data_IF_037771813506
#
_entry.id   IF_037771813506
#
_cell.length_a   1.000
_cell.length_b   1.000
_cell.length_c   1.000
_cell.angle_alpha   90.00
_cell.angle_beta   90.00
_cell.angle_gamma   90.00
#
_symmetry.space_group_name_H-M   'P 1'
#
loop_
_entity.id
_entity.type
_entity.pdbx_description
1 polymer ?
#
# COMPACT_ATOMS: atom_id res chain seq x y z
N UNK A 1 5.38 9.34 5.06
CA UNK A 1 4.26 10.46 5.15
C UNK A 1 5.05 11.94 4.52
N UNK A 2 4.26 12.65 3.80
CA UNK A 2 4.70 14.13 3.87
C UNK A 2 5.06 14.30 4.93
N UNK A 3 5.36 15.55 5.62
CA UNK A 3 4.99 15.93 6.93
C UNK A 3 3.89 16.75 7.12
N UNK A 4 3.35 17.05 5.57
CA UNK A 4 1.67 17.84 5.45
C UNK A 4 1.10 17.14 5.28
N UNK A 5 0.87 15.96 4.86
CA UNK A 5 0.24 15.03 5.32
C UNK A 5 -0.12 14.31 6.57
N UNK A 6 0.77 14.42 7.55
CA UNK A 6 0.86 14.05 8.93
C UNK A 6 -0.05 15.07 9.70
N UNK A 7 0.36 16.32 9.40
CA UNK A 7 -0.04 17.39 10.02
C UNK A 7 -2.19 17.94 9.72
N UNK A 8 -1.93 17.49 8.24
CA UNK A 8 -3.25 17.94 8.13
C UNK A 8 -4.24 16.82 8.48
N UNK A 9 -3.84 15.33 8.80
CA UNK A 9 -4.37 14.56 9.22
C UNK A 9 -4.84 14.36 10.77
N UNK A 10 -3.81 15.14 11.42
CA UNK A 10 -3.71 15.22 12.60
C UNK A 10 -5.03 16.50 12.85
N UNK A 11 -4.82 17.62 12.43
CA UNK A 11 -6.29 18.47 12.58
C UNK A 11 -7.56 18.06 12.21
N UNK A 12 -7.23 16.94 11.14
CA UNK A 12 -9.08 17.06 10.96
C UNK A 12 -9.15 15.25 10.80
N UNK A 13 -8.61 14.73 11.84
CA UNK A 13 -8.56 12.95 12.11
C UNK A 13 -10.21 12.90 12.31
N UNK A 14 -10.86 13.56 13.35
CA UNK A 14 -12.32 13.22 13.47
C UNK A 14 -13.19 13.31 11.82
N UNK A 15 -13.03 14.17 11.50
CA UNK A 15 -13.56 14.27 9.74
C UNK A 15 -13.10 12.86 8.56
N UNK A 16 -11.22 13.19 8.64
CA UNK A 16 -11.10 11.93 7.99
C UNK A 16 -12.19 10.22 8.67
N UNK A 17 -11.72 9.73 9.72
CA UNK A 17 -11.82 8.67 10.48
C UNK A 17 -13.61 8.32 10.04
N UNK A 18 -14.42 9.08 9.98
CA UNK A 18 -15.55 9.08 9.45
C UNK A 18 -15.63 9.03 7.86
N UNK A 19 -15.03 9.28 7.63
CA UNK A 19 -14.98 9.57 5.61
C UNK A 19 -14.56 7.94 5.48
N UNK A 20 -13.36 7.19 5.98
CA UNK A 20 -12.40 5.77 5.65
C UNK A 20 -13.68 4.92 5.96
N UNK A 21 -14.80 4.28 6.34
CA UNK A 21 -15.34 3.97 7.46
C UNK A 21 -16.73 3.68 6.29
N UNK A 22 -16.87 4.79 5.49
CA UNK A 22 -17.95 5.14 4.59
C UNK A 22 -17.62 4.10 3.41
N UNK A 23 -18.34 2.95 2.85
CA UNK A 23 -18.22 3.13 1.55
C UNK A 23 -17.95 3.59 0.37
N UNK A 24 -17.77 3.85 -0.99
CA UNK A 24 -17.45 4.47 -2.02
C UNK A 24 -18.62 5.35 -2.45
N UNK A 25 -19.46 4.91 -2.41
CA UNK A 25 -20.73 4.90 -3.20
C UNK A 25 -21.73 5.41 -1.83
N UNK A 26 -21.48 5.94 -0.81
CA UNK A 26 -22.00 6.78 0.00
C UNK A 26 -21.13 7.90 0.64
N UNK A 27 -20.38 8.14 -0.31
CA UNK A 27 -19.52 9.79 0.06
C UNK A 27 -20.47 10.72 -0.40
N UNK A 28 -20.43 11.52 0.35
CA UNK A 28 -21.05 12.97 -0.12
C UNK A 28 -20.49 13.68 -0.72
N UNK A 29 -20.39 14.93 -1.54
CA UNK A 29 -19.59 15.65 -2.06
C UNK A 29 -18.72 16.38 -1.22
N UNK A 30 -19.52 16.62 0.02
CA UNK A 30 -18.34 17.27 1.07
C UNK A 30 -17.28 15.94 1.60
N UNK A 31 -17.40 14.85 1.82
CA UNK A 31 -16.58 13.83 1.79
C UNK A 31 -15.65 13.51 0.53
N UNK A 32 -16.21 13.72 -0.81
CA UNK A 32 -15.05 14.16 -1.38
C UNK A 32 -14.12 15.53 -1.61
N UNK A 33 -14.34 16.36 -1.72
CA UNK A 33 -13.78 17.45 -1.21
C UNK A 33 -12.77 17.48 -0.07
N UNK A 34 -13.12 16.84 0.84
CA UNK A 34 -12.28 16.49 1.91
C UNK A 34 -10.83 15.37 1.49
N UNK A 35 -11.05 14.60 0.96
CA UNK A 35 -10.48 13.52 0.28
C UNK A 35 -9.39 14.12 -0.87
N UNK A 36 -10.41 14.86 -1.69
CA UNK A 36 -9.17 16.10 -2.60
C UNK A 36 -8.29 16.75 -1.84
N UNK A 37 -8.91 17.62 -0.64
CA UNK A 37 -7.64 18.37 0.31
C UNK A 37 -6.93 17.34 0.88
N UNK A 38 -6.54 16.32 0.97
CA UNK A 38 -5.79 15.59 1.73
C UNK A 38 -4.80 14.78 0.88
N UNK A 39 -5.58 14.46 -0.22
CA UNK A 39 -4.62 13.77 -1.33
C UNK A 39 -3.56 15.43 -2.15
N UNK A 40 -4.35 16.26 -2.02
CA UNK A 40 -2.79 17.51 -2.61
C UNK A 40 -2.01 17.77 -1.48
N UNK A 41 -2.38 17.26 -0.16
CA UNK A 41 -1.02 17.57 0.57
C UNK A 41 0.15 16.65 0.24
N UNK A 42 -0.23 14.93 -0.47
CA UNK A 42 0.88 14.53 -1.27
C UNK A 42 1.59 15.54 -2.55
N UNK A 43 2.60 15.28 -2.72
CA UNK A 43 3.54 15.51 -3.86
C UNK A 43 3.42 14.51 -4.99
N UNK A 44 2.54 13.10 -4.59
CA UNK A 44 2.22 12.40 -5.12
C UNK A 44 1.61 12.30 -6.77
N UNK A 45 0.53 13.57 -6.05
CA UNK A 45 -0.49 13.71 -6.74
C UNK A 45 -0.31 15.41 -7.37
N UNK A 46 0.61 16.13 -7.11
CA UNK A 46 0.90 17.29 -7.62
C UNK A 46 0.66 17.41 -8.90
N UNK A 47 0.77 16.91 -9.89
CA UNK A 47 0.56 16.91 -11.63
C UNK A 47 -1.50 16.88 -12.33
N UNK A 48 -1.53 16.09 -11.05
CA UNK A 48 -3.14 15.94 -11.29
C UNK A 48 -4.22 17.05 -12.07
N UNK A 49 -4.81 16.94 -12.31
CA UNK A 49 -5.89 17.86 -12.95
C UNK A 49 -6.85 17.63 -11.35
N UNK A 50 -7.54 19.06 -11.55
CA UNK A 50 -8.96 18.74 -10.65
C UNK A 50 -9.69 17.52 -11.09
N UNK A 51 -10.37 17.95 -12.12
CA UNK A 51 -10.85 16.42 -12.82
C UNK A 51 -10.74 15.19 -11.94
N UNK A 52 -9.56 14.61 -12.50
CA UNK A 52 -8.80 13.48 -12.16
C UNK A 52 -8.76 13.08 -10.78
N UNK A 53 -8.06 14.25 -9.90
CA UNK A 53 -8.22 14.38 -8.76
C UNK A 53 -9.71 13.91 -8.16
N UNK A 54 -10.66 14.73 -8.35
CA UNK A 54 -12.10 14.53 -8.05
C UNK A 54 -12.34 13.31 -7.98
N UNK A 55 -12.03 12.26 -9.23
CA UNK A 55 -12.34 11.06 -10.00
C UNK A 55 -11.56 9.83 -9.41
N UNK A 56 -10.62 10.43 -8.43
CA UNK A 56 -9.49 9.47 -7.82
C UNK A 56 -9.73 9.90 -6.20
N UNK A 57 -10.48 10.93 -5.91
CA UNK A 57 -10.99 10.88 -4.55
C UNK A 57 -12.22 10.01 -4.46
N UNK A 58 -12.95 9.79 -5.61
CA UNK A 58 -14.22 9.10 -5.62
C UNK A 58 -14.01 7.84 -5.64
N UNK A 59 -13.14 6.94 -6.34
CA UNK A 59 -12.79 5.81 -6.19
C UNK A 59 -11.82 5.22 -5.16
N UNK A 60 -11.26 6.17 -4.17
CA UNK A 60 -9.02 5.39 -2.94
C UNK A 60 -10.41 4.72 -2.10
N UNK A 61 -9.83 3.72 -2.12
CA UNK A 61 -10.34 2.70 -0.68
C UNK A 61 -9.36 2.61 0.17
N UNK A 62 -9.67 2.63 1.31
CA UNK A 62 -9.00 2.55 2.81
C UNK A 62 -8.85 1.51 3.29
N UNK A 63 -7.53 0.84 3.48
CA UNK A 63 -7.33 -0.41 4.16
C UNK A 63 -6.52 -0.60 5.51
N UNK A 64 -7.06 -0.83 6.40
CA UNK A 64 -5.99 -1.24 7.82
C UNK A 64 -5.64 -2.65 7.79
N UNK A 65 -4.04 -2.51 7.98
CA UNK A 65 -3.04 -4.20 7.94
C UNK A 65 -2.75 -3.73 9.51
N UNK A 66 -2.90 -5.24 9.88
CA UNK A 66 -2.46 -5.62 11.57
C UNK A 66 -0.49 -5.25 11.39
N UNK A 67 -0.21 -5.71 11.98
CA UNK A 67 1.88 -5.97 12.53
C UNK A 67 1.50 -7.10 12.01
N UNK A 68 2.58 -7.53 11.14
CA UNK A 68 3.24 -8.75 10.95
C UNK A 68 2.59 -8.75 9.21
N UNK A 69 1.57 -8.66 8.94
CA UNK A 69 0.66 -8.71 7.67
C UNK A 69 1.58 -8.39 6.37
N UNK A 70 1.48 -9.35 5.46
CA UNK A 70 2.62 -8.90 4.37
C UNK A 70 1.11 -8.82 3.03
N UNK A 71 1.43 -7.35 2.87
CA UNK A 71 0.61 -6.72 2.07
C UNK A 71 0.61 -7.34 0.52
N UNK A 72 2.06 -8.10 0.14
CA UNK A 72 2.28 -8.33 -1.54
C UNK A 72 3.75 -9.22 -1.36
N UNK A 73 3.90 -10.23 -1.74
CA UNK A 73 5.21 -10.85 -1.86
C UNK A 73 6.47 -9.79 -3.27
N UNK A 74 7.62 -10.11 -3.80
CA UNK A 74 8.54 -9.74 -4.34
C UNK A 74 7.82 -10.57 -6.04
N UNK A 75 8.04 -10.16 -6.69
CA UNK A 75 7.56 -10.92 -7.89
C UNK A 75 5.62 -11.40 -7.90
N UNK A 76 5.16 -11.05 -7.33
CA UNK A 76 3.72 -10.82 -7.19
C UNK A 76 3.26 -10.85 -8.54
N UNK A 77 2.14 -11.19 -9.54
CA UNK A 77 2.02 -10.77 -10.67
C UNK A 77 0.76 -9.36 -10.20
N UNK A 78 1.11 -8.32 -11.18
CA UNK A 78 0.04 -6.91 -11.06
C UNK A 78 -0.94 -7.19 -12.23
N UNK A 79 -2.32 -7.66 -11.27
CA UNK A 79 -3.39 -7.55 -11.96
C UNK A 79 -4.07 -6.67 -12.29
N UNK A 80 -5.66 -6.66 -12.73
CA UNK A 80 -6.30 -5.52 -12.97
C UNK A 80 -7.10 -5.20 -11.44
N UNK A 81 -7.11 -6.33 -10.70
CA UNK A 81 -7.09 -5.90 -9.06
C UNK A 81 -6.13 -5.09 -8.27
N UNK A 82 -4.93 -5.27 -8.88
CA UNK A 82 -3.90 -4.51 -7.78
C UNK A 82 -4.14 -2.97 -7.43
N UNK A 83 -3.59 -2.63 -6.73
CA UNK A 83 -4.13 -1.33 -6.16
C UNK A 83 -2.51 -0.44 -6.10
N UNK A 84 -2.38 0.57 -6.48
CA UNK A 84 -1.49 1.60 -5.51
C UNK A 84 -1.58 1.82 -3.88
N UNK A 85 -1.00 1.88 -3.37
CA UNK A 85 -0.93 2.02 -1.93
C UNK A 85 -0.27 3.24 -1.50
N UNK A 86 -0.74 3.98 -0.69
CA UNK A 86 -0.19 5.45 -0.02
C UNK A 86 -0.31 4.90 1.22
N UNK A 87 0.61 5.16 2.18
CA UNK A 87 0.25 5.02 3.80
C UNK A 87 -0.12 6.12 4.13
N UNK A 88 -1.20 6.14 4.92
CA UNK A 88 -1.97 7.38 5.83
C UNK A 88 -0.85 7.68 6.98
N UNK A 89 -1.16 6.25 7.68
CA UNK A 89 -0.90 5.91 8.94
C UNK A 89 -0.08 4.53 9.33
N UNK A 90 1.42 4.50 10.16
CA UNK A 90 1.90 3.59 10.61
C UNK A 90 3.27 3.85 9.65
N UNK A 91 3.43 2.39 9.49
CA UNK A 91 4.84 1.84 8.51
C UNK A 91 4.62 0.94 8.10
N UNK A 92 5.76 0.22 7.12
CA UNK A 92 5.76 -0.88 6.11
C UNK A 92 7.55 -0.75 6.17
N UNK A 93 8.42 -2.01 5.98
CA UNK A 93 8.91 -2.12 5.68
C UNK A 93 9.13 -3.14 4.54
N UNK A 94 10.00 -3.01 3.56
CA UNK A 94 10.52 -3.29 1.95
C UNK A 94 11.43 -4.46 2.14
N UNK A 95 10.99 -5.49 2.26
CA UNK A 95 12.15 -6.25 2.19
C UNK A 95 12.63 -6.76 0.66
N UNK A 96 14.04 -6.98 0.42
CA UNK A 96 14.39 -7.74 -0.60
C UNK A 96 15.09 -8.90 -0.30
N UNK A 97 14.76 -10.05 -1.34
CA UNK A 97 14.96 -11.21 -1.58
C UNK A 97 16.15 -11.31 -2.98
N UNK A 98 17.53 -11.25 -2.51
CA UNK A 98 18.65 -11.38 -3.96
C UNK A 98 18.23 -12.64 -4.58
N UNK A 99 18.04 -13.89 -3.79
CA UNK A 99 18.38 -14.68 -4.52
C UNK A 99 16.84 -14.83 -5.37
N UNK A 100 15.74 -14.70 -4.96
CA UNK A 100 14.98 -15.21 -5.55
C UNK A 100 14.21 -14.15 -6.42
N UNK A 101 15.10 -12.61 -6.22
CA UNK A 101 15.29 -11.86 -7.85
C UNK A 101 16.05 -12.27 -9.21
N UNK A 102 16.88 -13.08 -8.92
CA UNK A 102 17.83 -13.97 -9.97
C UNK A 102 17.28 -14.75 -10.18
N UNK A 103 16.15 -15.70 -9.76
CA UNK A 103 15.64 -16.94 -9.80
C UNK A 103 14.89 -16.25 -10.57
N UNK A 104 13.69 -15.31 -10.88
CA UNK A 104 12.55 -14.61 -11.19
C UNK A 104 13.16 -14.80 -12.67
N UNK A 105 14.47 -13.87 -12.98
CA UNK A 105 14.89 -13.67 -14.25
C UNK A 105 14.91 -14.60 -15.36
N UNK A 106 15.35 -15.74 -14.80
CA UNK A 106 15.76 -16.99 -15.34
C UNK A 106 15.02 -17.82 -16.20
N UNK A 107 13.48 -17.98 -15.53
CA UNK A 107 12.85 -19.10 -15.79
C UNK A 107 11.33 -18.87 -15.90
N UNK A 108 10.99 -17.25 -15.35
CA UNK A 108 9.12 -17.21 -14.89
C UNK A 108 9.19 -17.65 -13.58
N UNK A 109 9.46 -17.14 -12.65
CA UNK A 109 9.29 -17.70 -11.00
C UNK A 109 7.83 -17.93 -11.13
N UNK A 110 7.83 -19.03 -10.15
CA UNK A 110 7.14 -19.77 -9.21
C UNK A 110 6.29 -18.93 -7.89
N UNK A 111 5.17 -18.91 -7.58
CA UNK A 111 5.22 -17.57 -6.40
C UNK A 111 6.34 -17.72 -5.30
N UNK A 112 6.71 -16.28 -4.59
CA UNK A 112 7.54 -16.30 -3.41
C UNK A 112 7.63 -17.68 -2.60
N UNK A 113 6.42 -17.72 -1.99
CA UNK A 113 6.13 -18.43 -0.63
C UNK A 113 6.43 -20.35 -1.20
N UNK A 114 5.76 -20.92 -2.54
CA UNK A 114 6.52 -21.78 -3.28
C UNK A 114 7.79 -21.99 -2.74
N UNK A 115 8.48 -21.20 -3.60
CA UNK A 115 9.96 -20.97 -3.87
C UNK A 115 10.90 -21.36 -2.65
N UNK A 116 10.46 -20.11 -1.83
CA UNK A 116 11.39 -20.30 -0.30
C UNK A 116 10.91 -21.89 0.26
N UNK A 117 9.48 -22.36 0.55
CA UNK A 117 9.52 -23.51 0.69
C UNK A 117 10.32 -24.39 0.05
N UNK A 118 10.59 -24.34 -1.30
CA UNK A 118 11.19 -25.72 -1.71
C UNK A 118 12.40 -25.19 -1.55
N UNK A 119 13.22 -24.48 -1.50
CA UNK A 119 14.25 -24.13 -1.28
C UNK A 119 14.97 -24.22 0.72
N UNK A 120 13.73 -24.29 1.25
CA UNK A 120 14.14 -24.16 2.97
C UNK A 120 12.92 -25.46 3.48
N UNK A 121 13.12 -26.86 2.76
CA UNK A 121 12.03 -27.58 3.00
C UNK A 121 12.08 -28.41 5.15
N UNK A 122 13.19 -27.64 6.14
CA UNK A 122 13.81 -27.66 7.24
C UNK A 122 12.98 -26.83 7.88
N UNK A 123 12.76 -25.43 7.10
CA UNK A 123 11.99 -24.53 7.75
C UNK A 123 10.38 -24.69 8.04
N UNK A 124 10.14 -24.59 9.12
CA UNK A 124 8.06 -24.42 10.02
C UNK A 124 7.78 -24.06 8.39
N UNK A 125 5.99 -24.19 7.83
CA UNK A 125 5.78 -23.47 7.11
C UNK A 125 5.39 -21.96 7.16
N UNK A 126 5.29 -21.61 8.52
CA UNK A 126 4.85 -20.01 8.97
C UNK A 126 6.14 -19.47 8.87
N UNK A 127 7.31 -19.77 8.97
CA UNK A 127 8.46 -19.15 9.36
C UNK A 127 9.20 -18.73 8.26
N UNK A 128 8.82 -17.94 6.92
CA UNK A 128 9.07 -17.51 5.96
C UNK A 128 10.10 -15.83 6.11
N UNK A 129 10.98 -16.09 5.10
CA UNK A 129 11.73 -15.35 5.39
C UNK A 129 11.92 -14.36 4.14
N UNK A 130 11.90 -12.67 4.34
CA UNK A 130 11.73 -11.97 3.07
C UNK A 130 13.23 -11.41 2.67
N UNK A 131 14.24 -11.96 2.98
CA UNK A 131 15.53 -11.76 2.80
C UNK A 131 16.08 -9.82 3.91
N UNK A 132 16.95 -9.59 3.14
CA UNK A 132 17.08 -8.10 4.08
C UNK A 132 16.29 -6.65 3.80
N UNK A 133 15.85 -6.45 5.18
CA UNK A 133 15.17 -4.95 5.17
C UNK A 133 15.81 -3.76 4.07
N UNK A 134 15.17 -3.45 3.06
CA UNK A 134 16.05 -2.25 2.00
C UNK A 134 15.06 -0.93 2.41
N UNK A 135 14.02 -0.53 2.73
CA UNK A 135 13.15 0.51 3.47
C UNK A 135 12.26 0.32 4.06
N UNK A 136 11.98 1.33 4.49
CA UNK A 136 11.10 1.53 5.65
C UNK A 136 9.77 3.19 5.42
N UNK A 137 9.00 2.25 4.42
CA UNK A 137 8.00 3.73 3.89
C UNK A 137 7.25 3.71 5.26
N UNK A 138 7.04 5.14 5.68
CA UNK A 138 5.68 5.89 6.50
C UNK A 138 5.00 6.23 5.78
#
# INVERSE_FOLDING_TARGET
MTMQMEAWYAGNRGLFERIIVKPIQNRSDIDIKLLVEFMRQSKFFGELSSASMDELARSVHFQTFYDGEVLYHQGDAVLDTSGRFLVVQGSLFVYHNVAYAQRAQQNGAEPYVQWFHATNPELAKHAVKYGDCIDTTR
#
